data_IF_431801679825
#
_entry.id   IF_431801679825
#
_cell.length_a   1.000
_cell.length_b   1.000
_cell.length_c   1.000
_cell.angle_alpha   90.00
_cell.angle_beta   90.00
_cell.angle_gamma   90.00
#
_symmetry.space_group_name_H-M   'P 1'
#
loop_
_entity.id
_entity.type
_entity.pdbx_description
1 polymer ?
#
# COMPACT_ATOMS: atom_id res chain seq x y z
N UNK A 1 0.06 -6.88 -7.44
CA UNK A 1 -1.43 -6.55 -6.42
C UNK A 1 -1.92 -7.54 -5.70
N UNK A 2 -2.21 -8.74 -6.59
CA UNK A 2 -3.04 -9.52 -5.57
C UNK A 2 -2.57 -10.47 -4.96
N UNK A 3 -0.74 -10.52 -4.51
CA UNK A 3 0.00 -10.96 -3.16
C UNK A 3 0.02 -9.73 -2.07
N UNK A 4 -0.43 -8.24 -1.99
CA UNK A 4 0.04 -7.36 -0.94
C UNK A 4 -1.53 -7.56 -0.32
N UNK A 5 -2.39 -7.99 -0.32
CA UNK A 5 -3.51 -8.05 0.25
C UNK A 5 -3.23 -9.34 1.41
N UNK A 6 -3.10 -10.51 1.02
CA UNK A 6 -2.76 -11.88 1.66
C UNK A 6 -2.33 -11.64 2.92
N UNK A 7 -1.12 -10.39 2.71
CA UNK A 7 -0.09 -10.09 3.73
C UNK A 7 -0.84 -8.97 4.91
N UNK A 8 -1.66 -8.48 4.45
CA UNK A 8 -1.95 -6.80 4.89
C UNK A 8 -2.68 -7.16 6.50
N UNK A 9 -2.79 -8.25 7.04
CA UNK A 9 -3.17 -8.71 8.37
C UNK A 9 -1.62 -9.73 8.90
N UNK A 10 -1.15 -8.97 10.54
CA UNK A 10 -0.05 -9.41 10.93
C UNK A 10 0.09 -10.77 11.26
N UNK A 11 0.82 -11.62 11.32
CA UNK A 11 0.86 -13.25 11.63
C UNK A 11 0.49 -13.16 13.13
N UNK A 12 -0.03 -14.30 13.69
CA UNK A 12 -0.70 -14.28 15.33
C UNK A 12 -1.48 -13.52 15.58
N UNK A 13 -2.77 -13.07 14.43
CA UNK A 13 -3.93 -12.31 14.30
C UNK A 13 -4.85 -13.91 14.60
N UNK A 14 -4.62 -14.02 13.49
CA UNK A 14 -5.93 -15.18 12.78
C UNK A 14 -5.11 -16.88 12.80
N UNK A 15 -5.08 -18.08 13.63
CA UNK A 15 -4.33 -18.85 13.42
C UNK A 15 -4.73 -19.90 12.26
N UNK A 16 -6.44 -19.65 11.91
CA UNK A 16 -6.34 -20.11 10.39
C UNK A 16 -5.85 -19.20 9.28
N UNK A 17 -5.94 -18.12 9.54
CA UNK A 17 -5.04 -17.27 8.09
C UNK A 17 -3.46 -17.69 7.86
N UNK A 18 -3.29 -18.02 9.31
CA UNK A 18 -1.53 -18.22 9.19
C UNK A 18 -0.93 -19.66 8.71
N UNK A 19 -1.65 -20.98 9.32
CA UNK A 19 -1.63 -22.21 8.29
C UNK A 19 -2.08 -21.93 7.02
N UNK A 20 -2.98 -21.55 6.43
CA UNK A 20 -3.35 -21.29 5.19
C UNK A 20 -2.07 -20.49 4.29
N UNK A 21 -1.29 -19.77 5.17
CA UNK A 21 -0.37 -18.63 4.09
C UNK A 21 0.42 -19.57 4.43
N UNK A 22 1.11 -20.82 5.17
CA UNK A 22 2.07 -21.26 5.22
C UNK A 22 1.74 -22.31 4.40
N UNK A 23 0.55 -23.16 4.09
CA UNK A 23 0.28 -24.03 3.38
C UNK A 23 0.49 -23.39 1.50
N UNK A 24 0.34 -22.34 1.40
CA UNK A 24 0.23 -21.86 0.18
C UNK A 24 1.84 -21.19 -0.27
N UNK A 25 2.59 -21.07 0.53
CA UNK A 25 4.08 -21.01 0.86
C UNK A 25 4.58 -22.06 0.29
N UNK A 26 4.41 -23.12 0.97
CA UNK A 26 5.18 -24.77 1.06
C UNK A 26 4.30 -25.49 -0.14
N UNK A 27 3.08 -24.44 -1.25
CA UNK A 27 2.71 -25.06 -2.53
C UNK A 27 3.49 -24.62 -2.90
N UNK A 28 3.79 -22.72 -3.18
CA UNK A 28 4.72 -22.48 -4.16
C UNK A 28 6.32 -23.43 -4.21
N UNK A 29 6.88 -23.66 -3.07
CA UNK A 29 8.27 -24.20 -2.78
C UNK A 29 7.89 -25.64 -3.61
N UNK A 30 7.15 -25.95 -3.25
CA UNK A 30 6.91 -27.38 -4.25
C UNK A 30 6.52 -27.41 -5.70
N UNK A 31 6.21 -26.65 -6.33
CA UNK A 31 6.08 -26.08 -7.69
C UNK A 31 7.48 -25.76 -8.28
N UNK A 32 8.37 -24.88 -7.51
CA UNK A 32 9.73 -24.15 -7.50
C UNK A 32 10.89 -25.64 -7.89
N UNK A 33 10.16 -26.68 -6.79
CA UNK A 33 11.69 -27.70 -6.25
C UNK A 33 10.60 -28.32 -7.45
N UNK A 34 9.68 -28.93 -8.28
CA UNK A 34 9.18 -29.70 -9.45
C UNK A 34 9.77 -28.97 -10.49
N UNK A 35 9.85 -28.01 -10.98
CA UNK A 35 10.58 -27.47 -11.85
C UNK A 35 11.93 -27.71 -12.04
N UNK A 36 12.56 -27.73 -10.98
CA UNK A 36 14.20 -28.11 -11.10
C UNK A 36 14.37 -29.43 -11.05
N UNK A 37 13.25 -30.38 -10.57
CA UNK A 37 13.33 -32.06 -11.15
C UNK A 37 13.31 -32.03 -12.17
N UNK A 38 12.37 -31.24 -13.13
CA UNK A 38 12.46 -31.83 -14.62
C UNK A 38 13.14 -30.88 -15.34
N UNK A 39 13.91 -29.84 -15.02
CA UNK A 39 15.21 -29.71 -15.75
C UNK A 39 15.95 -30.66 -15.55
N UNK A 40 16.44 -31.48 -14.80
CA UNK A 40 17.91 -32.35 -14.02
C UNK A 40 17.48 -33.55 -14.99
N UNK A 41 16.02 -34.11 -14.59
CA UNK A 41 15.66 -35.55 -15.19
C UNK A 41 15.44 -34.93 -16.62
N UNK A 42 15.22 -34.31 -17.30
CA UNK A 42 14.86 -34.44 -18.51
C UNK A 42 15.78 -33.42 -19.45
N UNK A 43 17.11 -33.18 -19.11
CA UNK A 43 18.02 -32.24 -19.29
C UNK A 43 17.24 -31.09 -20.52
N UNK A 44 16.29 -30.42 -20.22
CA UNK A 44 15.68 -29.28 -20.92
C UNK A 44 15.39 -28.05 -19.84
N UNK A 45 15.46 -26.77 -20.23
CA UNK A 45 15.36 -25.78 -20.02
C UNK A 45 13.74 -25.04 -19.56
N UNK A 46 13.50 -26.25 -18.89
CA UNK A 46 11.77 -25.73 -18.17
C UNK A 46 11.71 -24.73 -17.14
N UNK A 47 10.66 -23.47 -17.68
CA UNK A 47 11.03 -22.22 -17.01
C UNK A 47 9.00 -22.30 -16.59
N UNK A 48 8.82 -21.83 -15.29
CA UNK A 48 7.69 -21.77 -14.55
C UNK A 48 7.45 -20.40 -15.44
N UNK A 49 6.10 -20.12 -15.57
CA UNK A 49 5.34 -19.07 -16.16
C UNK A 49 4.07 -18.99 -15.15
N UNK A 50 4.07 -17.44 -15.18
CA UNK A 50 2.62 -17.33 -14.46
C UNK A 50 1.21 -16.75 -15.24
N UNK A 51 0.12 -17.25 -15.45
CA UNK A 51 -1.03 -16.04 -16.07
C UNK A 51 -2.31 -15.74 -15.73
N UNK A 52 -3.24 -14.80 -16.01
CA UNK A 52 -4.17 -15.01 -14.95
C UNK A 52 -5.24 -16.12 -15.23
N UNK A 53 -5.04 -16.31 -16.40
CA UNK A 53 -6.32 -17.67 -16.93
C UNK A 53 -5.90 -19.09 -16.70
N UNK A 54 -4.81 -19.29 -16.82
CA UNK A 54 -4.07 -20.34 -16.68
C UNK A 54 -3.17 -20.91 -15.41
N UNK A 55 -2.95 -20.09 -14.53
CA UNK A 55 -2.07 -19.90 -13.63
C UNK A 55 -0.96 -20.19 -13.84
N UNK A 56 -0.44 -21.14 -12.85
CA UNK A 56 0.85 -21.39 -13.07
C UNK A 56 0.83 -22.58 -14.31
N UNK A 57 2.12 -22.89 -15.25
CA UNK A 57 2.26 -23.35 -16.33
C UNK A 57 3.62 -22.95 -16.81
N UNK A 58 3.80 -24.46 -17.55
CA UNK A 58 5.37 -24.91 -17.88
C UNK A 58 5.74 -23.93 -19.67
N UNK A 59 7.03 -23.85 -19.48
CA UNK A 59 7.31 -23.31 -21.11
C UNK A 59 8.47 -23.89 -20.92
N UNK A 60 8.82 -24.60 -22.07
CA UNK A 60 10.09 -25.34 -23.05
C UNK A 60 10.67 -25.12 -23.81
N UNK A 61 11.75 -24.90 -24.31
CA UNK A 61 12.32 -24.78 -25.93
C UNK A 61 11.84 -25.21 -27.12
N UNK A 62 11.21 -24.66 -27.77
CA UNK A 62 11.47 -25.75 -29.06
C UNK A 62 12.41 -25.72 -29.70
N UNK A 63 12.74 -26.94 -29.48
CA UNK A 63 14.30 -27.25 -30.39
C UNK A 63 13.77 -28.54 -31.34
N UNK A 64 12.86 -28.70 -31.54
CA UNK A 64 12.33 -30.08 -32.61
C UNK A 64 12.60 -31.35 -31.99
N UNK A 65 13.16 -31.28 -30.69
CA UNK A 65 13.03 -32.90 -30.25
C UNK A 65 11.60 -33.42 -30.03
N UNK A 66 11.25 -34.69 -29.60
CA UNK A 66 10.44 -35.47 -28.70
C UNK A 66 10.50 -35.09 -27.43
N UNK A 67 8.87 -34.41 -27.09
CA UNK A 67 8.74 -33.86 -25.41
C UNK A 67 8.40 -35.01 -25.01
N UNK A 68 8.88 -35.28 -23.58
CA UNK A 68 8.56 -36.51 -22.62
C UNK A 68 7.17 -36.25 -22.56
N UNK A 69 6.46 -37.83 -22.12
CA UNK A 69 5.28 -37.75 -21.63
C UNK A 69 4.36 -37.43 -20.80
N UNK A 70 5.20 -36.71 -20.02
CA UNK A 70 4.33 -36.46 -18.74
C UNK A 70 4.44 -35.04 -19.04
N UNK A 71 4.58 -34.24 -19.72
CA UNK A 71 4.14 -32.66 -21.08
C UNK A 71 2.86 -32.72 -21.33
N UNK A 72 2.33 -32.55 -20.85
CA UNK A 72 0.35 -32.24 -21.80
C UNK A 72 -0.24 -30.89 -22.10
N UNK A 73 -1.00 -30.95 -22.80
CA UNK A 73 -1.39 -29.68 -22.96
C UNK A 73 -0.13 -28.54 -23.93
N UNK A 74 0.67 -29.84 -24.47
CA UNK A 74 1.54 -28.79 -25.16
C UNK A 74 1.25 -27.57 -26.41
N UNK A 75 0.99 -26.82 -26.53
CA UNK A 75 0.92 -25.61 -27.27
C UNK A 75 2.05 -24.96 -27.54
N UNK A 76 2.50 -25.39 -28.92
CA UNK A 76 4.08 -24.85 -29.76
C UNK A 76 3.82 -23.69 -30.51
N UNK A 77 4.75 -22.58 -30.09
CA UNK A 77 5.06 -21.27 -30.65
C UNK A 77 6.76 -21.71 -31.23
N UNK A 78 6.80 -20.51 -31.85
CA UNK A 78 8.28 -20.37 -32.74
C UNK A 78 9.35 -20.59 -32.21
N UNK A 79 9.73 -20.39 -30.81
CA UNK A 79 10.66 -20.73 -29.65
C UNK A 79 10.34 -20.98 -28.51
N UNK A 80 9.16 -21.74 -28.35
CA UNK A 80 8.76 -21.85 -27.21
C UNK A 80 7.58 -23.01 -27.05
N UNK A 81 7.98 -23.96 -26.37
CA UNK A 81 6.55 -24.64 -26.25
C UNK A 81 5.64 -24.58 -24.29
N UNK A 82 4.45 -23.91 -24.90
CA UNK A 82 3.89 -23.92 -23.25
C UNK A 82 3.43 -25.27 -23.27
N UNK A 83 3.08 -25.55 -21.80
CA UNK A 83 2.82 -26.98 -21.39
C UNK A 83 2.79 -27.23 -20.10
N UNK A 84 1.81 -28.29 -19.58
CA UNK A 84 1.72 -28.62 -17.93
C UNK A 84 2.23 -30.08 -17.67
N UNK A 85 2.03 -30.27 -16.39
CA UNK A 85 2.11 -31.90 -16.21
C UNK A 85 0.66 -32.21 -15.08
N UNK A 86 0.28 -33.21 -15.44
CA UNK A 86 -0.54 -33.76 -13.97
C UNK A 86 0.28 -32.95 -12.48
N UNK A 87 1.24 -32.88 -11.72
CA UNK A 87 1.66 -32.28 -10.87
C UNK A 87 1.63 -31.26 -10.96
N UNK A 88 1.86 -30.03 -11.80
CA UNK A 88 2.07 -29.04 -11.87
C UNK A 88 0.57 -28.36 -12.01
N UNK A 89 -0.39 -29.10 -12.43
CA UNK A 89 -1.65 -28.76 -12.62
C UNK A 89 -2.93 -29.06 -11.06
N UNK A 90 -2.53 -29.88 -10.71
CA UNK A 90 -2.58 -30.45 -9.20
C UNK A 90 -2.05 -29.26 -8.14
N UNK A 91 -0.87 -29.03 -8.33
CA UNK A 91 -0.18 -27.88 -7.37
C UNK A 91 -0.79 -26.55 -7.51
N UNK A 92 -0.82 -26.19 -8.73
CA UNK A 92 -1.46 -24.96 -9.07
C UNK A 92 -2.62 -24.72 -9.04
N UNK A 93 -3.97 -25.67 -8.60
CA UNK A 93 -4.80 -25.66 -8.26
C UNK A 93 -5.34 -25.50 -6.71
N UNK A 94 -4.05 -26.40 -6.42
CA UNK A 94 -4.24 -26.40 -5.04
C UNK A 94 -3.63 -24.86 -4.65
N UNK A 95 -2.81 -24.28 -4.75
CA UNK A 95 -2.40 -23.06 -4.81
C UNK A 95 -3.21 -21.65 -5.25
N UNK A 96 -4.50 -22.12 -6.05
CA UNK A 96 -5.55 -21.25 -6.73
C UNK A 96 -6.95 -20.85 -5.35
N UNK A 97 -6.66 -22.39 -4.88
CA UNK A 97 -7.66 -22.61 -4.06
C UNK A 97 -6.84 -21.57 -1.97
N UNK A 98 -5.77 -22.14 -2.10
CA UNK A 98 -5.20 -21.27 -0.61
C UNK A 98 -4.96 -20.22 -0.92
N UNK A 99 -4.99 -19.13 -2.17
CA UNK A 99 -5.15 -17.95 -2.53
C UNK A 99 -6.62 -17.63 -2.28
N UNK A 100 -7.75 -18.14 -3.00
CA UNK A 100 -9.17 -17.76 -2.48
C UNK A 100 -8.92 -17.68 -0.86
N UNK A 101 -9.22 -18.77 -0.20
CA UNK A 101 -9.49 -18.75 0.98
C UNK A 101 -8.36 -18.07 1.93
N UNK A 102 -7.03 -17.34 1.70
CA UNK A 102 -6.44 -16.60 2.42
C UNK A 102 -7.02 -15.13 1.79
N UNK A 103 -8.03 -14.85 0.66
CA UNK A 103 -8.49 -13.67 0.49
C UNK A 103 -9.78 -13.57 1.68
N UNK A 104 -10.49 -14.79 1.67
CA UNK A 104 -11.63 -14.58 2.25
C UNK A 104 -11.19 -14.51 4.18
N UNK A 105 -10.24 -14.92 4.23
CA UNK A 105 -9.97 -15.00 5.69
C UNK A 105 -9.36 -14.30 6.12
N UNK A 106 -8.17 -13.23 5.13
CA UNK A 106 -7.86 -11.99 5.22
C UNK A 106 -9.14 -10.99 5.92
N UNK A 107 -10.00 -10.78 4.63
CA UNK A 107 -10.98 -9.95 4.41
C UNK A 107 -12.02 -10.21 5.48
N UNK A 108 -12.72 -11.27 6.60
CA UNK A 108 -12.94 -11.26 7.30
C UNK A 108 -12.39 -11.11 8.43
N UNK A 109 -11.34 -11.24 9.29
CA UNK A 109 -10.61 -10.58 9.97
C UNK A 109 -10.48 -8.54 9.78
N UNK A 110 -10.30 -8.77 8.88
CA UNK A 110 -10.17 -6.63 8.46
C UNK A 110 -11.59 -6.33 8.83
N UNK A 111 -12.82 -6.96 8.07
CA UNK A 111 -14.14 -6.37 8.80
C UNK A 111 -14.34 -6.82 10.17
N UNK A 112 -14.13 -8.04 10.72
CA UNK A 112 -14.50 -7.78 12.08
C UNK A 112 -13.61 -6.72 12.64
N UNK A 113 -12.59 -6.16 12.49
CA UNK A 113 -11.70 -5.10 12.69
C UNK A 113 -12.61 -3.52 12.64
N UNK A 114 -12.87 -3.60 11.56
CA UNK A 114 -13.86 -2.47 11.11
C UNK A 114 -15.43 -2.29 11.35
N UNK A 115 -15.50 -3.74 11.98
CA UNK A 115 -16.95 -3.30 12.69
C UNK A 115 -16.30 -3.08 14.43
N UNK A 116 -15.66 -3.11 14.66
CA UNK A 116 -15.51 -3.01 16.24
C UNK A 116 -15.00 -1.82 16.56
N UNK A 117 -14.22 -0.81 15.02
CA UNK A 117 -14.03 0.39 15.19
C UNK A 117 -14.93 1.48 14.81
N UNK A 118 -15.88 0.89 14.12
CA UNK A 118 -16.85 1.97 13.23
C UNK A 118 -18.02 2.45 14.99
N UNK A 119 -18.04 1.86 15.49
CA UNK A 119 -19.23 2.38 16.23
C UNK A 119 -18.49 3.39 17.83
N UNK A 120 -16.87 3.78 17.03
CA UNK A 120 -16.16 4.41 17.38
C UNK A 120 -15.72 5.64 17.07
N UNK A 121 -16.32 5.56 15.75
CA UNK A 121 -15.77 6.69 14.49
C UNK A 121 -16.21 7.98 15.23
N UNK A 122 -17.48 8.84 15.69
CA UNK A 122 -17.44 9.96 16.21
C UNK A 122 -16.51 10.53 17.22
N UNK A 123 -15.94 9.54 18.21
CA UNK A 123 -14.73 9.95 19.12
C UNK A 123 -13.42 10.14 18.57
N UNK A 124 -13.18 9.65 17.35
CA UNK A 124 -11.99 9.55 16.02
C UNK A 124 -11.90 10.74 15.77
N UNK A 125 -13.33 11.40 14.93
CA UNK A 125 -13.26 12.79 14.36
C UNK A 125 -13.19 13.82 15.53
N UNK A 126 -13.91 13.82 16.53
CA UNK A 126 -13.47 14.19 17.97
C UNK A 126 -12.18 14.75 18.21
N UNK A 127 -11.35 13.78 18.23
CA UNK A 127 -9.89 13.49 18.39
C UNK A 127 -9.22 14.34 17.37
N UNK A 128 -9.20 13.61 16.18
CA UNK A 128 -8.40 14.35 14.81
C UNK A 128 -9.06 15.98 15.25
N UNK A 129 -10.03 16.72 15.17
CA UNK A 129 -10.80 18.12 15.19
C UNK A 129 -9.75 19.02 16.01
N UNK A 130 -9.76 18.06 17.28
CA UNK A 130 -9.07 18.34 18.59
C UNK A 130 -7.19 18.72 18.52
N UNK A 131 -6.79 17.48 17.77
CA UNK A 131 -5.77 17.92 17.41
C UNK A 131 -5.14 18.85 16.62
N UNK A 132 -6.29 18.63 15.50
CA UNK A 132 -6.02 20.10 14.48
C UNK A 132 -6.07 21.12 14.86
N UNK A 133 -7.04 21.94 15.89
CA UNK A 133 -7.40 22.83 16.34
C UNK A 133 -6.29 23.34 16.69
N UNK A 134 -5.13 22.26 18.15
CA UNK A 134 -4.01 22.42 18.72
C UNK A 134 -3.05 22.81 17.78
N UNK A 135 -2.83 21.98 16.50
CA UNK A 135 -2.29 22.52 15.81
C UNK A 135 -1.78 23.58 15.26
N UNK A 136 -2.66 24.27 15.15
CA UNK A 136 -3.28 25.77 14.25
C UNK A 136 -2.74 26.66 15.48
N UNK A 137 -3.18 26.62 16.80
CA UNK A 137 -3.17 27.45 17.64
C UNK A 137 -1.47 27.58 18.25
N UNK A 138 -1.05 26.21 17.66
CA UNK A 138 0.75 25.98 18.00
C UNK A 138 1.16 27.10 17.02
N UNK A 139 0.86 26.83 15.66
CA UNK A 139 1.33 27.44 14.56
C UNK A 139 1.30 28.93 14.71
N UNK A 140 0.22 29.46 15.03
CA UNK A 140 -0.05 30.68 15.47
C UNK A 140 0.93 31.30 16.82
N UNK A 141 0.71 30.29 17.52
CA UNK A 141 1.74 30.64 18.82
C UNK A 141 3.49 30.49 18.42
N UNK A 142 3.85 30.17 17.44
CA UNK A 142 5.48 29.76 16.78
C UNK A 142 5.67 31.19 15.90
N UNK A 143 4.38 31.34 14.92
CA UNK A 143 4.44 32.59 14.41
C UNK A 143 4.71 34.05 14.66
N UNK A 144 4.31 33.64 16.63
CA UNK A 144 4.17 35.17 17.01
C UNK A 144 5.73 34.88 17.76
N UNK A 145 5.95 33.58 18.20
CA UNK A 145 7.56 33.79 18.96
C UNK A 145 8.67 33.71 18.27
N UNK A 146 8.76 33.31 16.82
CA UNK A 146 9.46 33.26 15.82
C UNK A 146 9.78 35.08 15.27
N UNK A 147 9.04 35.90 15.33
CA UNK A 147 8.67 37.24 14.35
C UNK A 147 9.66 38.41 15.67
N UNK A 148 10.03 38.91 14.68
CA UNK A 148 11.37 39.99 15.67
C UNK A 148 10.65 40.96 16.34
N UNK A 149 11.50 40.75 17.61
CA UNK A 149 10.95 41.49 19.13
C UNK A 149 10.52 42.93 18.41
N UNK A 150 10.90 43.78 18.17
CA UNK A 150 10.44 45.13 17.36
C UNK A 150 9.60 45.05 16.18
N UNK A 151 9.21 43.89 15.86
CA UNK A 151 7.97 43.99 14.57
C UNK A 151 6.88 42.68 15.41
N UNK A 152 6.60 42.52 16.78
CA UNK A 152 5.90 41.61 17.06
C UNK A 152 4.41 41.23 16.51
N UNK A 153 3.44 40.04 16.02
CA UNK A 153 2.22 40.13 15.90
C UNK A 153 1.64 40.58 17.24
N UNK A 154 0.32 40.99 16.96
CA UNK A 154 -0.83 41.66 18.26
C UNK A 154 -1.89 40.75 18.34
N UNK A 155 -2.72 40.40 19.75
CA UNK A 155 -4.15 39.68 19.62
C UNK A 155 -4.55 41.19 19.30
N UNK A 156 -5.68 41.12 18.13
CA UNK A 156 -6.69 42.37 17.71
C UNK A 156 -7.52 42.35 18.81
N UNK A 157 -7.81 43.74 19.14
CA UNK A 157 -9.26 43.87 19.92
C UNK A 157 -10.22 44.19 19.01
N UNK A 158 -11.21 43.33 19.34
CA UNK A 158 -12.50 43.53 18.61
C UNK A 158 -13.49 44.30 19.25
N UNK A 159 -13.92 45.33 18.52
CA UNK A 159 -15.37 46.48 19.35
C UNK A 159 -16.36 46.50 18.50
N UNK A 160 -17.51 46.56 19.50
CA UNK A 160 -18.76 46.58 19.18
C UNK A 160 -19.72 47.53 17.91
N UNK A 161 -18.45 48.72 17.24
CA UNK A 161 -18.96 49.45 16.87
C UNK A 161 -18.34 49.84 15.25
N UNK A 162 -17.80 48.72 14.93
CA UNK A 162 -17.32 48.40 13.73
C UNK A 162 -16.21 48.99 13.07
N UNK A 163 -15.01 49.91 13.68
CA UNK A 163 -14.40 50.37 13.47
C UNK A 163 -13.22 49.88 12.98
N UNK A 164 -12.79 49.83 12.23
CA UNK A 164 -11.45 49.28 11.61
C UNK A 164 -10.02 49.72 11.63
N UNK A 165 -9.54 49.94 12.76
CA UNK A 165 -8.20 50.65 12.94
C UNK A 165 -6.62 49.76 13.32
N UNK A 166 -5.97 49.66 12.09
CA UNK A 166 -4.48 49.27 11.73
C UNK A 166 -3.40 50.47 12.20
N UNK A 167 -2.43 49.81 13.54
CA UNK A 167 -1.46 50.72 13.82
C UNK A 167 -0.55 49.73 13.12
N UNK A 168 0.47 50.89 12.33
CA UNK A 168 1.76 49.98 12.02
C UNK A 168 1.36 48.69 11.40
N UNK A 169 0.54 49.05 10.44
CA UNK A 169 0.29 47.12 9.66
C UNK A 169 1.16 46.65 8.62
N UNK A 170 1.26 45.79 8.82
CA UNK A 170 2.19 45.48 7.74
C UNK A 170 1.25 44.22 6.85
N UNK A 171 2.29 43.96 5.59
CA UNK A 171 1.61 43.10 4.69
C UNK A 171 1.98 41.80 4.74
N UNK A 172 1.73 40.81 5.41
CA UNK A 172 2.50 39.46 5.83
C UNK A 172 3.20 38.79 5.41
N UNK A 173 2.80 38.67 3.76
CA UNK A 173 3.12 37.79 2.74
C UNK A 173 4.27 38.62 1.67
N UNK A 174 4.03 39.53 1.49
CA UNK A 174 5.12 40.87 1.19
C UNK A 174 6.25 40.89 1.94
N UNK A 175 6.04 41.13 3.19
CA UNK A 175 7.37 41.18 4.39
C UNK A 175 8.28 40.19 4.26
N UNK A 176 7.67 39.07 3.90
CA UNK A 176 8.01 37.42 4.38
C UNK A 176 9.43 37.30 2.63
N UNK A 177 8.28 37.69 1.88
CA UNK A 177 9.15 37.97 0.30
C UNK A 177 9.87 38.71 0.04
N UNK A 178 10.18 40.22 0.76
CA UNK A 178 11.27 41.00 0.72
C UNK A 178 12.01 41.27 2.16
N UNK A 179 12.61 40.06 2.33
CA UNK A 179 13.61 39.72 3.65
C UNK A 179 14.95 40.56 3.36
N UNK A 180 15.13 40.90 2.14
CA UNK A 180 16.42 41.73 1.89
C UNK A 180 16.17 43.23 2.08
N UNK A 181 15.17 44.06 2.92
CA UNK A 181 14.84 45.12 2.62
C UNK A 181 13.60 44.98 3.58
N UNK A 182 13.88 46.09 4.19
CA UNK A 182 12.94 47.03 5.53
C UNK A 182 11.75 47.34 5.40
N UNK A 183 10.55 46.50 5.75
CA UNK A 183 9.11 46.61 5.43
C UNK A 183 9.26 47.99 5.93
N UNK A 184 7.55 48.52 5.25
CA UNK A 184 7.26 50.00 5.41
C UNK A 184 6.21 49.83 6.18
N UNK A 185 5.86 50.06 7.29
CA UNK A 185 4.43 49.62 7.85
C UNK A 185 3.45 50.69 7.95
N UNK A 186 2.26 50.62 7.47
CA UNK A 186 1.27 51.69 7.41
C UNK A 186 -0.21 51.70 8.17
N UNK A 187 -0.53 53.22 8.78
CA UNK A 187 -1.46 53.17 9.80
C UNK A 187 -2.68 53.08 8.20
N UNK A 188 -3.85 52.43 9.13
CA UNK A 188 -5.33 52.36 8.61
C UNK A 188 -6.26 52.61 9.33
N UNK A 189 -7.30 53.59 8.91
CA UNK A 189 -8.30 53.98 10.17
C UNK A 189 -9.75 53.92 9.49
#
# INVERSE_FOLDING_TARGET
MKIQGIFAVRSGIDGKLDVTRSTFVDTMDAIDQQVIEYQEKFALNVKLNYSVSRGYHLSIANSGKEIPECFVECVKFRKTIACTTKTISSLNSRAGECLRDLYNLSYGVVQKLLNEIRPHACYLYGMVENIAHLDMLLSFSNLVALSPVDQPYSCPTVSKHGDFIVKQGRHPLIEDMMRDQPFIPNNSV
#
